data_IF_769891741921
#
_entry.id   IF_769891741921
#
_cell.length_a   1.000
_cell.length_b   1.000
_cell.length_c   1.000
_cell.angle_alpha   90.00
_cell.angle_beta   90.00
_cell.angle_gamma   90.00
#
_symmetry.space_group_name_H-M   'P 1'
#
loop_
_entity.id
_entity.type
_entity.pdbx_description
1 polymer ?
#
# COMPACT_ATOMS: atom_id res chain seq x y z
N UNK A 1 -20.05 -16.61 -3.50
CA UNK A 1 -20.55 -17.61 -4.28
C UNK A 1 -19.34 -19.06 -3.75
N UNK A 2 -18.11 -19.04 -3.97
CA UNK A 2 -17.09 -20.41 -3.39
C UNK A 2 -16.54 -20.02 -1.96
N UNK A 3 -15.99 -18.59 -1.86
CA UNK A 3 -15.71 -17.94 -0.72
C UNK A 3 -16.52 -18.10 0.32
N UNK A 4 -18.00 -17.31 0.02
CA UNK A 4 -19.24 -17.82 0.69
C UNK A 4 -19.60 -18.63 1.67
N UNK A 5 -19.70 -19.93 0.67
CA UNK A 5 -19.82 -21.32 1.03
C UNK A 5 -18.89 -21.86 2.46
N UNK A 6 -17.67 -21.71 2.22
CA UNK A 6 -16.72 -21.39 3.01
C UNK A 6 -16.56 -20.41 4.15
N UNK A 7 -17.65 -19.54 4.30
CA UNK A 7 -17.41 -18.50 5.33
C UNK A 7 -16.37 -17.28 5.17
N UNK A 8 -15.65 -17.07 4.03
CA UNK A 8 -14.40 -16.42 4.08
C UNK A 8 -14.39 -15.38 2.70
N UNK A 9 -14.28 -13.82 3.81
CA UNK A 9 -15.05 -12.75 3.31
C UNK A 9 -13.68 -12.29 2.42
N UNK A 10 -14.49 -11.67 1.16
CA UNK A 10 -12.69 -10.98 0.36
C UNK A 10 -12.92 -9.75 0.30
N UNK A 11 -11.86 -9.03 0.75
CA UNK A 11 -11.83 -7.39 0.14
C UNK A 11 -10.63 -7.32 -0.53
N UNK A 12 -10.85 -6.72 -1.85
CA UNK A 12 -10.09 -6.40 -2.80
C UNK A 12 -9.32 -4.91 -2.90
N UNK A 13 -8.48 -4.95 -2.62
CA UNK A 13 -7.90 -3.47 -2.78
C UNK A 13 -6.71 -3.27 -3.61
N UNK A 14 -6.89 -2.67 -4.85
CA UNK A 14 -6.10 -2.68 -5.95
C UNK A 14 -5.20 -1.43 -5.05
N UNK A 15 -4.26 -1.85 -5.46
CA UNK A 15 -3.15 -0.38 -5.25
C UNK A 15 -3.30 0.21 -6.64
N UNK A 16 -3.51 1.90 -6.65
CA UNK A 16 -3.51 3.05 -7.57
C UNK A 16 -2.17 2.71 -8.42
N UNK A 17 -2.12 2.57 -9.63
CA UNK A 17 -0.96 2.98 -10.25
C UNK A 17 -0.08 4.46 -9.80
N UNK A 18 1.57 4.07 -9.45
CA UNK A 18 2.13 5.58 -9.33
C UNK A 18 1.75 6.80 -10.84
N UNK A 19 1.97 6.65 -11.87
CA UNK A 19 1.58 7.19 -12.62
C UNK A 19 -0.29 7.76 -12.62
N UNK A 20 -1.21 7.24 -12.04
CA UNK A 20 -2.70 7.82 -11.75
C UNK A 20 -2.24 8.56 -10.37
N UNK A 21 -1.31 8.64 -9.77
CA UNK A 21 -1.29 9.52 -8.57
C UNK A 21 -0.12 10.58 -8.95
N UNK A 22 0.19 10.54 -10.00
CA UNK A 22 1.48 11.33 -10.24
C UNK A 22 1.89 11.23 -11.49
N UNK A 23 0.79 11.98 -12.27
CA UNK A 23 0.87 11.42 -13.81
C UNK A 23 1.29 12.67 -14.33
N UNK A 24 1.70 14.18 -13.53
CA UNK A 24 2.43 15.26 -14.25
C UNK A 24 3.92 14.90 -14.51
N UNK A 25 4.47 13.56 -13.44
CA UNK A 25 5.22 13.07 -13.88
C UNK A 25 6.37 12.03 -15.20
N UNK A 26 4.95 12.07 -15.80
CA UNK A 26 5.20 10.73 -17.14
C UNK A 26 5.43 12.07 -18.52
N UNK A 27 4.78 13.40 -18.08
CA UNK A 27 4.96 14.30 -18.61
C UNK A 27 5.72 15.43 -18.86
N UNK A 28 7.20 15.42 -18.97
CA UNK A 28 8.52 16.05 -19.40
C UNK A 28 8.16 17.11 -20.08
N UNK A 29 8.38 18.40 -19.21
CA UNK A 29 8.21 19.96 -20.22
C UNK A 29 6.91 20.73 -20.16
N UNK A 30 6.04 19.88 -19.22
CA UNK A 30 4.63 20.85 -19.03
C UNK A 30 4.55 21.42 -18.04
N UNK A 31 4.54 22.35 -17.80
CA UNK A 31 4.10 23.01 -16.31
C UNK A 31 2.36 23.04 -16.69
N UNK A 32 1.61 22.36 -16.98
CA UNK A 32 0.43 22.16 -17.20
C UNK A 32 -0.48 21.57 -15.43
N UNK A 33 -0.92 22.40 -15.04
CA UNK A 33 -1.43 21.63 -13.88
C UNK A 33 -2.62 20.92 -13.63
N UNK A 34 -2.52 19.39 -13.93
CA UNK A 34 -3.55 18.44 -14.36
C UNK A 34 -3.98 18.81 -12.79
N UNK A 35 -5.57 18.98 -13.20
CA UNK A 35 -7.06 19.32 -12.14
C UNK A 35 -7.33 17.97 -11.75
N UNK A 36 -7.24 17.69 -9.98
CA UNK A 36 -7.54 16.82 -9.76
C UNK A 36 -8.89 16.15 -10.42
N UNK A 37 -10.29 16.48 -10.61
CA UNK A 37 -11.18 15.79 -11.72
C UNK A 37 -10.69 15.66 -12.67
N UNK A 38 -9.81 15.92 -13.65
CA UNK A 38 -8.88 15.47 -14.79
C UNK A 38 -8.34 13.91 -14.24
N UNK A 39 -7.55 13.73 -12.89
CA UNK A 39 -6.95 12.97 -12.53
C UNK A 39 -7.93 11.80 -12.47
N UNK A 40 -9.30 12.10 -11.42
CA UNK A 40 -9.97 11.56 -11.57
C UNK A 40 -10.50 10.47 -12.90
N UNK A 41 -10.80 11.48 -13.83
CA UNK A 41 -11.19 10.94 -15.22
C UNK A 41 -10.19 10.10 -15.82
N UNK A 42 -9.03 9.76 -15.68
CA UNK A 42 -8.01 9.12 -16.27
C UNK A 42 -8.19 7.55 -15.92
N UNK A 43 -8.74 7.56 -15.06
CA UNK A 43 -8.97 6.17 -14.24
C UNK A 43 -10.40 5.86 -14.61
N UNK A 44 -10.75 6.52 -15.10
CA UNK A 44 -12.59 6.06 -15.07
C UNK A 44 -12.82 4.45 -15.59
N UNK A 45 -11.98 3.84 -16.75
CA UNK A 45 -11.82 2.70 -16.50
C UNK A 45 -11.99 1.65 -15.36
N UNK A 46 -10.97 2.08 -14.19
CA UNK A 46 -10.85 1.24 -13.31
C UNK A 46 -11.63 1.34 -12.49
N UNK A 47 -12.04 3.02 -11.98
CA UNK A 47 -13.56 2.85 -11.04
C UNK A 47 -15.22 2.22 -11.67
N UNK A 48 -14.62 1.70 -12.90
CA UNK A 48 -16.13 0.73 -13.87
C UNK A 48 -16.12 -0.42 -13.28
N UNK A 49 -14.56 -1.16 -13.37
CA UNK A 49 -13.82 -2.33 -13.37
C UNK A 49 -14.77 -2.17 -11.83
N UNK A 50 -14.43 -1.64 -11.17
CA UNK A 50 -14.27 -1.53 -8.91
C UNK A 50 -16.38 -1.59 -8.77
N UNK A 51 -16.98 -0.79 -9.96
CA UNK A 51 -18.38 -0.73 -9.67
C UNK A 51 -18.74 -2.25 -10.40
N UNK A 52 -18.44 -2.64 -11.25
CA UNK A 52 -18.87 -3.72 -11.76
C UNK A 52 -18.37 -5.19 -10.66
N UNK A 53 -17.47 -5.12 -10.00
CA UNK A 53 -17.03 -6.29 -9.12
C UNK A 53 -17.54 -5.86 -8.19
N UNK A 54 -17.92 -4.91 -7.48
CA UNK A 54 -19.18 -4.71 -6.32
C UNK A 54 -20.52 -4.98 -6.63
N UNK A 55 -20.84 -4.93 -7.98
CA UNK A 55 -22.33 -5.44 -8.50
C UNK A 55 -22.39 -6.90 -8.09
N UNK A 56 -21.48 -7.33 -8.75
CA UNK A 56 -20.72 -9.19 -8.01
C UNK A 56 -20.64 -9.37 -6.78
N UNK A 57 -21.12 -8.65 -5.97
CA UNK A 57 -20.75 -8.93 -4.48
C UNK A 57 -19.25 -8.73 -3.70
N UNK A 58 -18.54 -8.60 -5.01
CA UNK A 58 -16.97 -8.28 -4.41
C UNK A 58 -16.56 -7.30 -3.49
N UNK A 59 -16.33 -7.12 -2.23
CA UNK A 59 -16.05 -5.55 -1.26
C UNK A 59 -14.61 -5.27 -2.07
N UNK A 60 -14.72 -3.58 -2.48
CA UNK A 60 -13.64 -3.09 -3.39
C UNK A 60 -13.11 -1.88 -2.43
N UNK A 61 -12.14 -1.99 -2.09
CA UNK A 61 -11.42 -0.91 -1.42
C UNK A 61 -10.69 0.31 -2.27
N UNK A 62 -11.03 0.58 -3.14
CA UNK A 62 -10.24 1.69 -3.69
C UNK A 62 -9.49 2.99 -3.34
N UNK A 63 -8.10 2.53 -3.18
CA UNK A 63 -7.14 3.68 -2.34
C UNK A 63 -6.46 5.20 -3.13
N UNK A 64 -7.47 5.20 -4.74
CA UNK A 64 -7.40 6.08 -5.04
C UNK A 64 -7.53 7.54 -4.54
N UNK A 65 -8.63 7.85 -3.86
CA UNK A 65 -8.90 9.13 -3.41
C UNK A 65 -8.23 9.56 -2.21
N UNK A 66 -7.66 8.15 -1.33
CA UNK A 66 -7.04 8.49 0.02
C UNK A 66 -5.43 9.20 -0.74
N UNK A 67 -5.07 8.77 -1.52
CA UNK A 67 -3.70 8.72 -2.35
C UNK A 67 -3.32 10.45 -2.51
N UNK A 68 -4.42 10.54 -3.69
CA UNK A 68 -4.65 12.17 -4.10
C UNK A 68 -4.99 13.14 -2.92
N UNK A 69 -5.44 12.89 -1.99
CA UNK A 69 -5.36 13.91 -0.61
C UNK A 69 -3.99 14.18 -0.03
N UNK A 70 -3.71 12.61 0.27
CA UNK A 70 -2.38 12.77 0.50
C UNK A 70 -0.87 13.30 -0.04
N UNK A 71 -0.97 12.72 -1.49
CA UNK A 71 -0.06 13.20 -1.88
C UNK A 71 0.55 14.39 -2.22
N UNK A 72 -0.29 15.62 -1.80
CA UNK A 72 0.34 16.92 -1.55
C UNK A 72 1.80 17.45 -0.42
N UNK A 73 1.04 16.30 0.26
CA UNK A 73 1.73 16.94 2.07
C UNK A 73 2.89 15.82 1.97
N UNK A 74 2.96 14.86 1.37
CA UNK A 74 3.23 13.16 2.12
C UNK A 74 4.07 12.63 0.27
N UNK A 75 4.73 11.81 0.82
CA UNK A 75 4.90 10.79 -0.69
C UNK A 75 4.32 9.90 -0.19
N UNK A 76 3.50 9.57 -1.71
CA UNK A 76 2.74 8.34 -1.36
C UNK A 76 3.45 6.79 -2.20
N UNK A 77 4.63 7.46 -2.87
CA UNK A 77 5.20 6.96 -3.96
C UNK A 77 6.53 7.07 -3.48
N UNK A 78 7.70 5.94 -3.49
CA UNK A 78 8.98 6.41 -3.70
C UNK A 78 9.47 6.96 -4.85
N UNK A 79 10.27 7.65 -5.38
CA UNK A 79 10.19 8.83 -6.37
C UNK A 79 11.31 7.82 -7.39
N UNK A 80 12.22 6.78 -7.03
CA UNK A 80 13.13 6.32 -7.88
C UNK A 80 12.57 4.79 -7.94
N UNK A 81 11.53 4.47 -7.05
CA UNK A 81 10.76 3.16 -7.05
C UNK A 81 9.41 2.76 -7.72
N UNK A 82 8.72 1.99 -8.26
CA UNK A 82 7.39 1.74 -8.89
C UNK A 82 6.57 1.77 -7.62
N UNK A 83 7.08 0.93 -6.42
CA UNK A 83 6.17 0.86 -5.00
C UNK A 83 5.97 2.22 -4.31
N UNK A 84 5.05 1.91 -3.87
CA UNK A 84 4.49 2.92 -2.79
C UNK A 84 5.73 2.83 -1.25
N UNK A 85 5.24 4.49 -0.80
CA UNK A 85 6.15 4.75 0.04
C UNK A 85 5.58 3.73 1.45
N UNK A 86 6.42 4.26 2.68
CA UNK A 86 5.89 3.58 3.72
C UNK A 86 4.85 4.69 4.53
N UNK A 87 4.83 5.63 4.29
CA UNK A 87 3.62 6.07 4.52
C UNK A 87 2.32 5.93 3.96
N UNK A 88 2.44 5.44 2.63
CA UNK A 88 0.88 5.14 1.78
C UNK A 88 0.76 3.30 2.29
N UNK A 89 1.84 2.59 2.40
CA UNK A 89 1.63 1.17 3.43
C UNK A 89 0.57 1.93 4.76
N UNK A 90 0.98 2.78 5.62
CA UNK A 90 0.44 2.73 6.89
C UNK A 90 -1.15 3.29 6.71
N UNK A 91 -1.22 4.36 5.35
CA UNK A 91 -2.22 4.49 4.96
C UNK A 91 -3.33 3.55 4.54
N UNK A 92 -2.72 2.98 3.74
CA UNK A 92 -3.53 1.45 3.19
C UNK A 92 -3.98 0.93 4.37
N UNK A 93 -3.17 0.26 5.57
CA UNK A 93 -3.27 -0.49 6.10
C UNK A 93 -4.10 -0.38 7.27
N UNK A 94 -4.86 1.75 7.39
CA UNK A 94 -5.94 1.90 8.28
C UNK A 94 -7.28 1.95 7.40
N UNK A 95 -6.78 2.06 6.53
CA UNK A 95 -8.31 2.06 5.40
C UNK A 95 -8.76 0.72 5.16
N UNK A 96 -8.13 -0.88 5.25
CA UNK A 96 -7.73 -1.61 5.19
C UNK A 96 -8.94 -2.22 7.00
N UNK A 97 -8.21 -1.56 7.91
CA UNK A 97 -8.31 -2.08 9.03
C UNK A 97 -9.95 -1.24 9.19
N UNK A 98 -10.48 -0.25 8.84
CA UNK A 98 -11.41 0.65 9.05
C UNK A 98 -12.58 -0.18 8.23
N UNK A 99 -12.29 -0.88 6.97
CA UNK A 99 -13.11 -1.50 6.23
C UNK A 99 -13.54 -2.92 6.78
N UNK A 100 -12.15 -3.19 7.21
CA UNK A 100 -12.92 -4.53 7.91
C UNK A 100 -13.51 -4.16 9.48
N UNK A 101 -13.43 -3.48 10.01
CA UNK A 101 -14.19 -2.88 11.20
C UNK A 101 -14.19 -3.54 12.54
N UNK A 102 -15.23 -4.02 13.03
CA UNK A 102 -14.67 -4.53 14.58
C UNK A 102 -15.98 -5.97 14.59
N UNK A 103 -14.93 -6.93 13.20
CA UNK A 103 -16.35 -7.93 13.38
C UNK A 103 -16.01 -9.11 14.78
N UNK A 104 -16.86 -10.10 15.17
CA UNK A 104 -16.68 -10.50 16.22
C UNK A 104 -15.35 -11.72 16.25
N UNK A 105 -14.79 -11.98 15.41
CA UNK A 105 -13.78 -12.87 15.18
C UNK A 105 -12.58 -12.46 15.75
N UNK A 106 -12.51 -10.36 15.43
CA UNK A 106 -11.75 -9.79 15.88
C UNK A 106 -11.29 -9.41 17.21
N UNK A 107 -12.56 -9.74 17.96
CA UNK A 107 -12.54 -9.98 19.39
C UNK A 107 -11.75 -10.59 19.98
N UNK A 108 -11.99 -12.19 19.24
CA UNK A 108 -11.68 -13.55 19.77
C UNK A 108 -9.93 -13.91 19.45
N UNK A 109 -9.83 -12.91 18.32
CA UNK A 109 -8.89 -13.09 17.00
C UNK A 109 -7.41 -12.51 18.17
N UNK A 110 -7.62 -10.98 19.09
CA UNK A 110 -6.75 -10.13 19.49
C UNK A 110 -5.81 -11.32 20.50
N UNK A 111 -4.86 -11.36 19.99
CA UNK A 111 -3.25 -11.17 20.81
C UNK A 111 -3.34 -9.83 21.43
N UNK A 112 -3.37 -9.32 22.14
CA UNK A 112 -3.62 -8.09 22.76
C UNK A 112 -1.72 -8.01 23.23
N UNK A 113 -0.74 -8.37 22.51
CA UNK A 113 0.53 -8.07 22.29
C UNK A 113 0.78 -6.54 21.44
N UNK A 114 0.76 -5.55 22.51
CA UNK A 114 1.39 -4.36 22.31
C UNK A 114 2.45 -4.11 21.08
N UNK A 115 2.06 -3.25 19.72
CA UNK A 115 2.89 -2.78 18.97
C UNK A 115 3.89 -1.49 19.34
N UNK A 116 4.93 -1.43 19.12
CA UNK A 116 5.80 -0.48 18.90
C UNK A 116 5.84 0.00 17.65
N UNK A 117 5.36 1.21 17.51
CA UNK A 117 6.28 1.69 15.76
C UNK A 117 7.24 2.76 15.87
N UNK A 118 8.40 2.65 15.15
CA UNK A 118 9.36 3.09 14.84
C UNK A 118 9.81 3.25 13.72
N UNK A 119 11.14 4.29 13.57
CA UNK A 119 10.92 4.68 12.12
C UNK A 119 13.05 4.37 11.77
N UNK A 120 13.13 4.07 10.68
CA UNK A 120 14.70 3.54 10.04
C UNK A 120 14.45 4.60 9.00
N UNK A 121 15.90 4.91 8.64
CA UNK A 121 16.22 5.72 7.73
C UNK A 121 17.14 4.46 6.41
N UNK A 122 16.57 4.37 5.24
CA UNK A 122 17.43 3.80 4.29
C UNK A 122 17.42 4.22 2.64
N UNK A 123 18.52 3.96 2.58
CA UNK A 123 18.83 4.31 1.05
C UNK A 123 18.48 3.61 0.36
N UNK A 124 17.86 3.86 -1.26
CA UNK A 124 17.49 3.38 -2.30
C UNK A 124 18.44 3.59 -3.44
N UNK A 125 18.34 2.61 -4.46
CA UNK A 125 18.63 3.36 -5.90
C UNK A 125 17.18 2.02 -6.28
N UNK A 126 15.93 2.91 -6.57
CA UNK A 126 14.59 1.98 -7.19
C UNK A 126 14.91 1.33 -8.47
N UNK A 127 13.72 0.69 -8.86
CA UNK A 127 13.68 0.21 -10.05
C UNK A 127 13.58 1.15 -10.97
N UNK A 128 12.71 2.10 -11.08
CA UNK A 128 12.96 3.33 -11.97
C UNK A 128 14.49 3.77 -11.80
N UNK A 129 15.03 4.81 -10.77
CA UNK A 129 16.50 4.74 -10.58
C UNK A 129 17.48 3.61 -11.49
N UNK A 130 17.18 2.71 -11.24
CA UNK A 130 18.08 1.44 -12.07
C UNK A 130 18.21 1.61 -13.63
N UNK A 131 16.60 1.74 -14.27
CA UNK A 131 15.92 1.52 -14.95
C UNK A 131 16.98 3.12 -15.96
N UNK A 132 17.13 4.02 -15.45
CA UNK A 132 16.73 5.08 -15.90
C UNK A 132 18.28 5.82 -16.13
N UNK A 133 18.97 5.58 -15.58
CA UNK A 133 20.77 5.88 -15.08
C UNK A 133 21.55 5.15 -14.06
N UNK A 134 22.43 4.33 -14.42
CA UNK A 134 23.13 3.30 -13.29
C UNK A 134 23.98 4.20 -12.39
N UNK A 135 24.08 5.27 -12.96
CA UNK A 135 24.75 6.54 -11.63
C UNK A 135 23.78 7.27 -10.96
N UNK A 136 22.38 6.70 -10.90
CA UNK A 136 21.33 7.49 -10.16
C UNK A 136 21.96 7.88 -8.62
N UNK A 137 21.25 8.80 -8.34
CA UNK A 137 21.89 9.52 -6.61
C UNK A 137 20.85 8.43 -5.70
N UNK A 138 21.04 8.16 -4.57
CA UNK A 138 20.22 7.31 -4.04
C UNK A 138 19.29 8.14 -3.67
N UNK A 139 18.12 7.56 -3.15
CA UNK A 139 17.07 8.25 -2.46
C UNK A 139 16.91 7.79 -0.93
N UNK A 140 17.09 8.61 0.12
CA UNK A 140 16.47 8.09 1.31
C UNK A 140 15.27 8.03 1.48
N UNK A 141 14.58 7.03 2.42
CA UNK A 141 13.33 6.86 3.02
C UNK A 141 13.38 6.61 4.48
N UNK A 142 12.43 7.21 4.62
CA UNK A 142 11.86 6.76 6.37
C UNK A 142 11.25 5.76 5.93
N UNK A 143 11.51 4.69 6.76
CA UNK A 143 10.45 3.51 7.09
C UNK A 143 9.86 3.76 8.27
N UNK A 144 8.62 3.28 8.33
CA UNK A 144 8.10 2.74 9.55
C UNK A 144 8.16 1.75 9.88
N UNK A 145 8.75 0.93 10.88
CA UNK A 145 8.57 -0.52 11.53
C UNK A 145 7.79 -0.85 12.22
N UNK A 146 7.24 -1.55 12.46
CA UNK A 146 6.27 -2.38 13.37
C UNK A 146 7.12 -3.54 14.68
N UNK A 147 7.14 -3.46 15.74
CA UNK A 147 7.84 -4.61 16.86
C UNK A 147 6.70 -4.49 17.67
N UNK A 148 7.01 -5.86 18.62
CA UNK A 148 6.57 -6.17 19.54
C UNK A 148 7.16 -4.70 20.89
N UNK A 149 7.05 -4.24 22.07
CA UNK A 149 7.62 -3.96 22.79
C UNK A 149 9.14 -4.16 23.06
N UNK A 150 9.44 -5.51 23.25
CA UNK A 150 10.15 -6.08 23.32
C UNK A 150 11.65 -5.60 22.12
N UNK A 151 10.94 -5.39 21.20
CA UNK A 151 12.14 -4.25 20.05
C UNK A 151 11.91 -5.79 18.57
N UNK A 152 11.13 -7.42 19.67
CA UNK A 152 11.05 -8.30 18.48
C UNK A 152 10.26 -7.93 16.94
N UNK A 153 10.71 -8.63 15.80
CA UNK A 153 10.27 -8.24 14.55
C UNK A 153 8.84 -9.02 14.40
N UNK A 154 8.38 -8.68 14.50
CA UNK A 154 6.18 -8.99 14.23
C UNK A 154 6.61 -10.20 12.76
N UNK A 155 6.12 -11.96 13.56
CA UNK A 155 6.04 -12.74 12.41
C UNK A 155 4.53 -13.30 12.13
N UNK A 156 4.47 -13.38 10.86
CA UNK A 156 3.34 -13.72 10.61
C UNK A 156 2.65 -15.28 11.03
N UNK A 157 1.15 -14.86 11.89
CA UNK A 157 0.49 -16.07 12.46
C UNK A 157 -0.12 -16.53 11.48
N UNK A 158 0.50 -17.93 11.83
CA UNK A 158 -0.44 -19.00 10.85
C UNK A 158 -1.91 -19.45 11.30
N UNK A 159 -2.40 -19.14 12.56
CA UNK A 159 -3.64 -18.71 13.43
C UNK A 159 -4.26 -17.11 13.00
N UNK A 160 -3.88 -17.00 12.21
CA UNK A 160 -4.28 -14.95 11.88
C UNK A 160 -6.15 -15.74 11.12
N UNK A 161 -7.09 -14.83 11.73
CA UNK A 161 -7.89 -14.96 11.22
C UNK A 161 -8.17 -14.42 9.41
N UNK A 162 -7.12 -13.65 9.26
CA UNK A 162 -6.97 -12.71 8.22
C UNK A 162 -5.87 -13.39 7.56
N UNK A 163 -5.76 -13.22 5.93
CA UNK A 163 -5.24 -13.68 5.51
C UNK A 163 -4.75 -13.09 4.09
N UNK A 164 -3.01 -11.89 3.89
CA UNK A 164 -3.04 -11.27 3.08
C UNK A 164 -2.15 -11.98 2.18
N UNK A 165 -2.88 -11.30 0.47
CA UNK A 165 -2.02 -12.05 -0.82
C UNK A 165 -2.27 -11.00 -1.31
N UNK A 166 -0.72 -10.86 -2.19
CA UNK A 166 -0.65 -9.60 -3.15
C UNK A 166 0.31 -9.73 -3.85
N UNK A 167 1.25 -8.98 -5.07
CA UNK A 167 2.11 -8.71 -5.02
C UNK A 167 3.43 -8.29 -4.49
N UNK A 168 4.53 -7.59 -5.54
CA UNK A 168 5.54 -6.77 -4.78
C UNK A 168 5.33 -5.83 -3.78
N UNK A 169 4.39 -5.30 -4.16
CA UNK A 169 3.57 -3.97 -3.03
C UNK A 169 3.48 -4.70 -1.43
N UNK A 170 3.05 -6.05 -1.64
CA UNK A 170 3.28 -6.40 -0.20
C UNK A 170 4.06 -6.84 0.69
N UNK A 171 5.21 -7.16 -0.54
CA UNK A 171 6.59 -7.70 -0.17
C UNK A 171 7.37 -6.29 0.10
N UNK A 172 7.46 -5.61 -0.28
CA UNK A 172 8.19 -4.22 -0.09
C UNK A 172 7.81 -3.55 1.33
N UNK A 173 9.22 -3.59 1.61
CA UNK A 173 9.77 -3.03 3.40
C UNK A 173 9.52 -4.09 4.02
N UNK A 174 8.61 -5.46 3.99
CA UNK A 174 8.44 -6.27 4.43
C UNK A 174 10.04 -7.60 3.90
N UNK A 175 9.87 -7.64 3.06
CA UNK A 175 11.08 -9.19 3.03
C UNK A 175 12.36 -8.91 2.75
N UNK A 176 12.55 -7.67 2.82
CA UNK A 176 13.94 -7.54 2.87
C UNK A 176 14.84 -7.95 1.66
N UNK A 177 16.49 -7.87 1.50
CA UNK A 177 16.71 -7.75 0.31
C UNK A 177 16.51 -6.97 -0.81
N UNK A 178 16.15 -6.91 -2.23
CA UNK A 178 15.78 -6.15 -3.03
C UNK A 178 14.69 -5.75 -2.60
N UNK A 179 13.69 -6.07 -1.50
CA UNK A 179 12.42 -5.41 -0.81
C UNK A 179 13.04 -4.35 0.41
N UNK A 180 14.07 -3.95 0.15
CA UNK A 180 14.83 -3.15 1.18
C UNK A 180 15.22 -3.21 2.45
N UNK A 181 13.54 -3.26 3.43
CA UNK A 181 14.12 -3.80 5.00
C UNK A 181 13.09 -4.84 4.83
N UNK A 182 13.33 -5.28 6.48
CA UNK A 182 12.36 -6.36 6.65
C UNK A 182 11.58 -6.35 7.62
N UNK A 183 10.27 -6.67 8.24
CA UNK A 183 8.99 -6.28 9.02
C UNK A 183 8.54 -5.10 8.80
N UNK A 184 8.36 -4.58 7.95
CA UNK A 184 8.34 -2.73 7.72
C UNK A 184 6.63 -2.66 6.65
N UNK A 185 6.55 -3.88 5.99
CA UNK A 185 5.55 -3.60 4.76
C UNK A 185 4.03 -3.35 5.33
N UNK A 186 3.05 -3.96 4.52
CA UNK A 186 1.49 -4.24 4.87
C UNK A 186 1.36 -5.32 5.87
N UNK A 187 1.97 -6.02 5.61
CA UNK A 187 1.59 -7.15 6.39
C UNK A 187 2.20 -7.41 7.79
#
# INVERSE_FOLDING_TARGET
>A
AQLDSVNIDLLLVPVPAKAAIYPEMLVTGTDIPIKRTELISLFSQHRQFYRLLRQKGVQVLDLTEVFLDHRSKYQVYCRQDTHWSSHACLLAAKEIGRTIGNPDWRKRAVNQTPYRLSTVQVEIVGDLGVSLSPASEKEVLTITVVSQDNGTTIKPCRKSPVLLLGDSHNLVFHAGGDMYVQGAGLA
#
